data_IF_195790963921
#
_entry.id   IF_195790963921
#
_cell.length_a   1.000
_cell.length_b   1.000
_cell.length_c   1.000
_cell.angle_alpha   90.00
_cell.angle_beta   90.00
_cell.angle_gamma   90.00
#
_symmetry.space_group_name_H-M   'P 1'
#
loop_
_entity.id
_entity.type
_entity.pdbx_description
1 polymer ?
#
# COMPACT_ATOMS: atom_id res chain seq x y z
N UNK A 1 0.63 -39.77 10.53
CA UNK A 1 -0.12 -39.11 9.29
C UNK A 1 -0.33 -38.24 10.26
N UNK A 2 0.53 -36.72 10.47
CA UNK A 2 0.74 -36.38 11.15
C UNK A 2 0.65 -34.90 10.63
N UNK A 3 -1.07 -34.33 10.72
CA UNK A 3 -1.71 -33.04 9.96
C UNK A 3 -1.37 -31.93 10.88
N UNK A 4 0.16 -31.56 11.24
CA UNK A 4 0.50 -30.20 11.36
C UNK A 4 -0.63 -29.05 10.72
N UNK A 5 -1.56 -29.02 11.40
CA UNK A 5 -2.35 -27.86 11.27
C UNK A 5 -2.06 -26.33 11.35
N UNK A 6 -0.57 -26.07 10.72
CA UNK A 6 -0.56 -24.62 10.94
C UNK A 6 -1.22 -23.39 10.62
N UNK A 7 -2.66 -23.17 11.95
CA UNK A 7 -3.07 -22.11 11.67
C UNK A 7 -2.13 -21.28 11.35
N UNK A 8 -2.30 -20.25 10.41
CA UNK A 8 -1.91 -18.76 10.18
C UNK A 8 -2.76 -18.10 11.01
N UNK A 9 -2.56 -17.80 12.19
CA UNK A 9 -3.10 -16.87 13.21
C UNK A 9 -3.48 -15.69 12.00
N UNK A 10 -5.28 -14.96 12.23
CA UNK A 10 -5.75 -14.17 11.39
C UNK A 10 -4.81 -12.92 12.23
N UNK A 11 -3.95 -12.11 11.43
CA UNK A 11 -2.96 -11.16 11.88
C UNK A 11 -4.33 -10.13 11.85
N UNK A 12 -4.66 -9.89 12.92
CA UNK A 12 -5.50 -8.42 12.76
C UNK A 12 -5.07 -7.33 12.30
N UNK A 13 -5.52 -7.24 11.04
CA UNK A 13 -5.08 -5.82 10.02
C UNK A 13 -5.68 -4.63 10.61
N UNK A 14 -4.58 -3.83 11.03
CA UNK A 14 -4.47 -2.75 12.18
C UNK A 14 -5.74 -1.52 11.12
N UNK A 15 -6.09 -1.83 10.26
CA UNK A 15 -6.91 -1.08 9.24
C UNK A 15 -6.49 -0.52 7.85
N UNK A 16 -4.85 -1.66 7.56
CA UNK A 16 -4.11 -1.91 5.94
C UNK A 16 -4.70 -2.88 5.54
N UNK A 17 -4.50 -2.12 4.12
CA UNK A 17 -5.32 -2.49 3.10
C UNK A 17 -4.95 -3.73 2.36
N UNK A 18 -5.64 -5.06 2.09
CA UNK A 18 -4.63 -5.57 1.34
C UNK A 18 -4.87 -5.91 -0.35
N UNK A 19 -3.59 -4.77 0.03
CA UNK A 19 -2.64 -4.54 -0.89
C UNK A 19 -1.33 -5.63 -0.63
N UNK A 20 -1.05 -6.25 -1.92
CA UNK A 20 0.21 -6.82 -2.62
C UNK A 20 1.13 -6.40 -1.83
N UNK A 21 2.27 -6.71 -1.22
CA UNK A 21 3.28 -6.02 -1.09
C UNK A 21 4.36 -6.87 -2.48
N UNK A 22 5.09 -5.93 -2.64
CA UNK A 22 6.29 -6.44 -3.68
C UNK A 22 7.36 -6.99 -3.01
N UNK A 23 8.27 -7.47 -4.00
CA UNK A 23 9.85 -7.39 -3.40
C UNK A 23 10.07 -5.37 -3.70
N UNK A 24 10.93 -4.84 -3.64
CA UNK A 24 11.52 -3.47 -3.81
C UNK A 24 11.70 -3.56 -5.29
N UNK A 25 11.37 -2.53 -6.09
CA UNK A 25 11.56 -2.70 -7.71
C UNK A 25 12.87 -1.73 -8.01
N UNK A 26 13.18 -1.17 -7.23
CA UNK A 26 14.27 -0.25 -6.95
C UNK A 26 15.74 -0.58 -6.90
N UNK A 27 15.66 -1.32 -5.23
CA UNK A 27 17.23 -2.11 -5.12
C UNK A 27 17.18 -3.66 -5.11
N UNK A 28 15.66 -4.12 -4.96
CA UNK A 28 16.01 -5.70 -4.91
C UNK A 28 16.45 -6.50 -3.53
N UNK A 29 16.27 -5.44 -2.63
CA UNK A 29 17.17 -6.22 -1.36
C UNK A 29 15.84 -6.75 -0.52
N UNK A 30 14.24 -6.05 -0.15
CA UNK A 30 13.50 -6.77 0.07
C UNK A 30 12.04 -6.57 0.10
N UNK A 31 11.11 -7.02 0.48
CA UNK A 31 9.78 -6.98 0.51
C UNK A 31 9.27 -5.65 0.66
N UNK A 32 8.76 -4.99 0.25
CA UNK A 32 7.81 -3.49 0.87
C UNK A 32 7.58 -4.11 2.43
N UNK A 33 7.13 -2.48 3.20
CA UNK A 33 6.30 -2.48 3.74
C UNK A 33 5.08 -1.52 3.95
N UNK A 34 4.28 -2.02 4.29
CA UNK A 34 2.99 -1.53 4.33
C UNK A 34 2.81 -0.46 5.98
N UNK A 35 2.94 0.84 6.27
CA UNK A 35 2.91 1.69 7.46
C UNK A 35 1.47 2.41 7.35
N UNK A 36 1.19 2.77 8.79
CA UNK A 36 0.28 3.76 8.51
C UNK A 36 0.75 5.29 9.62
N UNK A 37 -0.34 5.83 9.08
CA UNK A 37 0.56 7.57 10.15
C UNK A 37 -0.89 7.70 10.06
N UNK A 38 -0.84 8.28 11.95
CA UNK A 38 -2.17 8.50 12.37
C UNK A 38 -1.53 10.16 12.99
N UNK A 39 -1.47 10.87 11.97
CA UNK A 39 -0.86 12.13 12.77
C UNK A 39 -2.10 12.86 12.56
N UNK A 40 -2.55 13.84 13.26
CA UNK A 40 -3.34 15.38 12.72
C UNK A 40 -3.22 16.02 11.41
N UNK A 41 -1.68 16.27 10.78
CA UNK A 41 -1.65 16.81 9.81
C UNK A 41 -1.63 15.77 8.55
N UNK A 42 -1.06 13.75 8.86
CA UNK A 42 -1.01 13.20 7.49
C UNK A 42 -1.45 11.97 8.42
N UNK A 43 -2.92 11.74 7.64
CA UNK A 43 -3.54 10.50 8.16
C UNK A 43 -3.36 9.55 6.84
N UNK A 44 -3.36 7.99 6.93
CA UNK A 44 -3.11 7.75 5.78
C UNK A 44 -2.01 6.10 5.90
N UNK A 45 -1.86 5.51 4.77
CA UNK A 45 -1.34 4.44 4.79
C UNK A 45 -0.17 4.84 3.37
N UNK A 46 1.30 4.50 3.83
CA UNK A 46 1.98 4.82 2.48
C UNK A 46 3.27 3.48 2.70
N UNK A 47 3.67 2.85 1.54
CA UNK A 47 4.15 1.71 1.26
C UNK A 47 5.66 1.95 1.04
N UNK A 48 6.78 1.77 2.08
CA UNK A 48 8.39 1.72 1.97
C UNK A 48 8.66 1.04 1.91
N UNK A 49 10.32 1.13 0.78
CA UNK A 49 10.99 0.18 1.23
C UNK A 49 11.80 -0.08 2.91
N UNK A 50 12.02 -1.07 2.72
CA UNK A 50 12.71 -1.11 4.44
C UNK A 50 14.18 -0.43 4.45
N UNK A 51 14.94 -0.26 3.57
CA UNK A 51 16.11 0.00 3.20
C UNK A 51 16.81 1.24 3.14
N UNK A 52 14.73 2.24 3.30
CA UNK A 52 15.10 3.63 3.10
C UNK A 52 15.31 4.11 4.62
N UNK A 53 16.51 5.38 4.36
CA UNK A 53 16.80 6.11 5.12
C UNK A 53 16.55 7.73 5.20
N UNK A 54 16.09 8.37 6.68
CA UNK A 54 15.93 9.62 6.53
C UNK A 54 16.76 10.28 6.21
N UNK A 55 18.57 10.14 5.89
CA UNK A 55 19.41 10.81 5.84
C UNK A 55 19.43 11.38 4.53
N UNK A 56 18.67 10.41 3.19
CA UNK A 56 18.92 10.32 2.01
C UNK A 56 19.84 9.06 1.31
N UNK A 57 20.20 8.63 2.42
CA UNK A 57 21.03 7.26 2.03
C UNK A 57 20.25 5.65 2.32
N UNK A 58 20.31 4.77 1.28
CA UNK A 58 19.58 3.95 1.02
C UNK A 58 18.40 3.68 -0.54
N UNK A 59 17.63 2.96 -0.23
CA UNK A 59 16.78 3.14 -1.43
C UNK A 59 15.94 4.13 -0.80
N UNK A 60 15.23 4.98 -2.00
CA UNK A 60 14.40 5.95 -1.90
C UNK A 60 12.76 5.44 -2.18
N UNK A 61 12.50 4.49 -2.22
CA UNK A 61 11.14 4.28 -2.86
C UNK A 61 10.22 4.28 -1.71
N UNK A 62 9.22 5.04 -1.36
CA UNK A 62 8.49 5.15 -1.06
C UNK A 62 6.85 5.56 -1.47
N UNK A 63 5.83 4.78 -1.21
CA UNK A 63 4.69 5.77 -2.30
C UNK A 63 2.98 5.71 -1.24
N UNK A 64 2.64 6.86 -1.49
CA UNK A 64 0.76 7.03 -0.49
C UNK A 64 0.32 5.69 -1.64
N UNK A 65 -1.25 5.10 -0.55
CA UNK A 65 -1.65 4.38 -1.06
C UNK A 65 -2.44 4.14 -2.28
N UNK A 66 -2.90 5.30 -2.47
CA UNK A 66 -3.29 5.62 -4.15
C UNK A 66 -2.11 5.53 -5.01
N UNK A 67 -0.73 6.22 -5.05
CA UNK A 67 0.23 5.99 -5.88
C UNK A 67 1.15 4.72 -5.84
N UNK A 68 0.67 3.99 -4.66
CA UNK A 68 0.89 2.30 -4.71
C UNK A 68 0.68 1.50 -5.35
N UNK A 69 -1.27 1.55 -5.12
CA UNK A 69 -2.13 1.05 -5.79
C UNK A 69 -2.29 1.32 -7.32
N UNK A 70 -1.79 2.37 -7.62
CA UNK A 70 -1.83 2.82 -9.21
C UNK A 70 -0.28 2.18 -9.43
N UNK A 71 0.56 1.98 -9.10
CA UNK A 71 1.68 1.53 -9.75
C UNK A 71 1.94 -0.12 -9.74
N UNK A 72 0.86 -0.32 -9.24
CA UNK A 72 0.51 -2.35 -9.23
C UNK A 72 -0.18 -2.40 -10.05
N UNK A 73 -1.55 -1.37 -10.66
CA UNK A 73 -1.74 -1.63 -11.68
C UNK A 73 -0.89 -1.52 -13.15
N UNK A 74 -0.27 -0.44 -13.15
CA UNK A 74 0.53 -0.19 -14.32
C UNK A 74 1.77 -1.05 -14.74
N UNK A 75 2.14 -1.66 -13.47
CA UNK A 75 3.15 -2.27 -13.58
C UNK A 75 3.18 -3.98 -13.97
N UNK A 76 1.38 -3.92 -13.80
CA UNK A 76 0.76 -5.57 -13.84
C UNK A 76 0.83 -6.78 -12.91
N UNK A 77 1.45 -5.81 -11.46
CA UNK A 77 1.46 -6.48 -10.13
C UNK A 77 0.27 -7.27 -9.50
N UNK A 78 -1.14 -6.84 -10.26
CA UNK A 78 -2.04 -7.30 -9.77
C UNK A 78 -2.77 -7.42 -11.40
N UNK A 79 -4.01 -8.31 -11.21
CA UNK A 79 -5.01 -9.12 -12.05
C UNK A 79 -5.47 -7.97 -12.95
N UNK A 80 -5.95 -7.87 -14.18
CA UNK A 80 -6.47 -7.09 -15.16
C UNK A 80 -7.77 -6.66 -15.05
N UNK A 81 -8.37 -7.60 -13.82
CA UNK A 81 -9.97 -7.31 -13.17
C UNK A 81 -9.73 -6.92 -12.08
N UNK A 82 -8.72 -6.15 -11.37
CA UNK A 82 -8.12 -5.56 -10.09
C UNK A 82 -8.87 -4.11 -9.72
N UNK A 83 -9.81 -4.18 -8.91
CA UNK A 83 -10.50 -2.44 -9.19
C UNK A 83 -9.76 -1.84 -7.97
N UNK A 84 -9.59 -0.55 -8.14
CA UNK A 84 -8.93 0.64 -7.35
C UNK A 84 -9.58 0.92 -6.15
N UNK A 85 -9.36 0.45 -4.46
CA UNK A 85 -10.00 0.78 -3.82
C UNK A 85 -9.24 1.98 -3.71
N UNK A 86 -8.22 2.71 -3.49
CA UNK A 86 -7.77 4.54 -3.15
C UNK A 86 -8.42 4.82 -3.87
N UNK A 87 -8.32 5.02 -5.48
CA UNK A 87 -8.71 5.97 -7.01
C UNK A 87 -10.16 6.11 -6.05
N UNK A 88 -10.89 4.90 -6.10
CA UNK A 88 -12.38 5.52 -5.82
C UNK A 88 -12.60 6.25 -4.87
N UNK A 89 -12.33 5.90 -3.83
CA UNK A 89 -12.47 6.87 -2.84
C UNK A 89 -12.26 8.44 -3.38
N UNK A 90 -10.84 9.22 -3.98
CA UNK A 90 -10.71 10.21 -4.74
C UNK A 90 -12.09 10.96 -5.52
N UNK A 91 -12.28 9.89 -6.66
CA UNK A 91 -13.45 10.46 -7.26
C UNK A 91 -14.67 10.63 -6.46
N UNK A 92 -15.04 10.41 -5.72
CA UNK A 92 -16.57 10.36 -4.34
C UNK A 92 -16.26 11.42 -4.16
N UNK A 93 -14.93 11.43 -3.18
CA UNK A 93 -14.60 12.91 -2.49
C UNK A 93 -14.36 14.24 -3.63
N UNK A 94 -14.28 13.95 -4.82
CA UNK A 94 -14.55 15.46 -5.91
C UNK A 94 -15.80 15.47 -6.59
N UNK A 95 -16.71 14.54 -6.74
CA UNK A 95 -18.04 14.71 -6.95
C UNK A 95 -19.09 15.18 -5.80
N UNK A 96 -18.33 15.07 -4.86
CA UNK A 96 -19.49 15.94 -3.46
C UNK A 96 -18.73 17.08 -3.27
N UNK A 97 -17.88 18.02 -3.78
CA UNK A 97 -17.48 19.49 -3.93
C UNK A 97 -17.59 20.11 -5.11
N UNK A 98 -18.10 19.29 -6.22
CA UNK A 98 -18.76 19.77 -7.80
C UNK A 98 -19.79 20.12 -7.33
N UNK A 99 -20.78 19.45 -6.44
CA UNK A 99 -22.06 19.62 -6.59
C UNK A 99 -23.05 20.62 -5.56
N UNK A 100 -22.09 21.54 -4.63
CA UNK A 100 -22.21 22.28 -4.17
C UNK A 100 -21.95 23.79 -4.18
N UNK A 101 -21.39 23.65 -5.78
CA UNK A 101 -20.47 25.03 -6.30
C UNK A 101 -22.08 25.70 -7.40
#
# INVERSE_FOLDING_TARGET
>A
MDLSSSSAGESHKNGMPDLSLIECPECHCRMLMGMMVRTKKNFGHFFVCPSRQRDGSGCQLWRWDNEYENYLMTKGHVPATYQPIFASNLALVQDERNEVA
#
